data_IF_903000388807
#
_entry.id   IF_903000388807
#
_cell.length_a   1.000
_cell.length_b   1.000
_cell.length_c   1.000
_cell.angle_alpha   90.00
_cell.angle_beta   90.00
_cell.angle_gamma   90.00
#
_symmetry.space_group_name_H-M   'P 1'
#
loop_
_entity.id
_entity.type
_entity.pdbx_description
1 polymer ?
#
# COMPACT_ATOMS: atom_id res chain seq x y z
N UNK A 1 6.19 0.71 -83.39
CA UNK A 1 7.40 1.55 -83.21
C UNK A 1 7.48 1.75 -82.21
N UNK A 2 8.76 1.01 -81.71
CA UNK A 2 9.58 0.03 -82.29
C UNK A 2 10.57 -0.14 -80.72
N UNK A 3 11.41 -1.18 -80.22
CA UNK A 3 11.78 -2.21 -80.81
C UNK A 3 13.35 -2.71 -80.21
N UNK A 4 13.31 -3.96 -79.60
CA UNK A 4 14.50 -4.14 -79.74
C UNK A 4 15.19 -3.91 -78.33
N UNK A 5 15.90 -4.38 -77.60
CA UNK A 5 16.51 -5.77 -77.58
C UNK A 5 18.02 -5.47 -76.88
N UNK A 6 18.21 -6.79 -75.70
CA UNK A 6 19.39 -8.08 -75.88
C UNK A 6 20.41 -7.70 -75.39
N UNK A 7 21.27 -8.71 -74.85
CA UNK A 7 22.68 -9.10 -74.43
C UNK A 7 23.91 -8.55 -73.72
N UNK A 8 24.30 -9.10 -72.22
CA UNK A 8 24.92 -10.77 -71.89
C UNK A 8 26.41 -10.12 -71.73
N UNK A 9 26.71 -10.51 -70.73
CA UNK A 9 28.49 -10.98 -70.37
C UNK A 9 28.55 -11.33 -69.25
N UNK A 10 28.01 -12.27 -68.81
CA UNK A 10 29.05 -13.34 -68.25
C UNK A 10 30.04 -13.35 -67.81
N UNK A 11 30.23 -14.31 -66.44
CA UNK A 11 31.03 -15.33 -65.97
C UNK A 11 31.35 -16.26 -64.98
N UNK A 12 31.14 -16.90 -64.76
CA UNK A 12 31.31 -17.80 -63.57
C UNK A 12 31.20 -17.73 -62.59
N UNK A 13 30.25 -18.72 -61.55
CA UNK A 13 30.30 -19.51 -60.87
C UNK A 13 31.62 -19.79 -60.27
N UNK A 14 31.73 -19.94 -59.10
CA UNK A 14 31.92 -21.00 -57.54
C UNK A 14 31.29 -21.00 -56.15
N UNK A 15 30.80 -22.44 -56.36
CA UNK A 15 29.91 -23.21 -55.15
C UNK A 15 31.43 -23.37 -54.61
N UNK A 16 31.51 -22.24 -53.08
CA UNK A 16 32.57 -23.09 -52.64
C UNK A 16 32.45 -23.25 -51.12
N UNK A 17 31.78 -24.62 -50.64
CA UNK A 17 31.89 -24.77 -49.21
C UNK A 17 32.08 -24.05 -48.37
N UNK A 18 31.56 -22.49 -47.41
CA UNK A 18 32.37 -22.36 -46.44
C UNK A 18 31.33 -23.03 -45.38
N UNK A 19 31.83 -24.25 -44.68
CA UNK A 19 31.63 -24.68 -43.55
C UNK A 19 32.04 -24.06 -42.12
N UNK A 20 31.16 -23.03 -41.87
CA UNK A 20 31.38 -22.38 -40.72
C UNK A 20 31.04 -23.00 -39.57
N UNK A 21 31.68 -23.70 -39.35
CA UNK A 21 31.61 -23.92 -37.41
C UNK A 21 31.38 -22.92 -36.86
N UNK A 22 29.91 -23.15 -36.46
CA UNK A 22 28.97 -21.96 -35.02
C UNK A 22 30.05 -22.70 -33.84
N UNK A 23 30.92 -21.88 -33.09
CA UNK A 23 31.77 -22.55 -31.95
C UNK A 23 30.15 -21.36 -31.05
N UNK A 24 29.72 -22.62 -30.39
CA UNK A 24 28.13 -22.69 -29.43
C UNK A 24 29.11 -21.98 -28.31
N UNK A 25 29.16 -20.45 -27.74
CA UNK A 25 29.20 -19.84 -26.60
C UNK A 25 27.64 -20.06 -26.32
N UNK A 26 27.00 -21.40 -25.76
CA UNK A 26 26.24 -20.85 -24.80
C UNK A 26 26.00 -20.22 -23.60
N UNK A 27 26.31 -18.92 -23.62
CA UNK A 27 26.47 -17.82 -22.19
C UNK A 27 24.92 -18.55 -21.56
N UNK A 28 25.41 -19.38 -21.10
CA UNK A 28 23.81 -20.13 -20.14
C UNK A 28 23.74 -18.70 -18.81
N UNK A 29 23.20 -17.79 -19.52
CA UNK A 29 22.27 -17.11 -18.18
C UNK A 29 21.51 -18.44 -17.13
N UNK A 30 22.12 -18.52 -16.59
CA UNK A 30 21.94 -19.18 -15.22
C UNK A 30 20.20 -18.54 -14.66
N UNK A 31 19.00 -19.30 -15.31
CA UNK A 31 17.99 -18.91 -14.97
C UNK A 31 18.49 -19.08 -12.91
N UNK A 32 18.49 -18.40 -12.84
CA UNK A 32 18.53 -18.48 -11.02
C UNK A 32 16.42 -18.97 -11.18
N UNK A 33 16.86 -20.22 -10.65
CA UNK A 33 15.10 -20.83 -10.68
C UNK A 33 14.55 -19.71 -9.33
N UNK A 34 13.44 -19.32 -9.53
CA UNK A 34 12.19 -18.81 -9.04
C UNK A 34 11.93 -20.04 -7.79
N UNK A 35 12.49 -20.89 -7.37
CA UNK A 35 12.77 -22.01 -6.08
C UNK A 35 13.55 -21.56 -4.80
N UNK A 36 12.84 -20.26 -4.43
CA UNK A 36 13.11 -20.05 -3.37
C UNK A 36 12.45 -18.62 -3.13
N UNK A 37 11.17 -18.43 -3.42
CA UNK A 37 10.37 -17.09 -2.48
C UNK A 37 9.07 -18.29 -1.98
N UNK A 38 9.63 -18.52 -0.78
CA UNK A 38 8.90 -19.30 0.15
C UNK A 38 7.51 -18.33 0.25
N UNK A 39 6.22 -19.08 0.09
CA UNK A 39 4.99 -18.29 0.01
C UNK A 39 4.53 -18.12 1.38
N UNK A 40 5.01 -16.89 1.71
CA UNK A 40 4.21 -16.30 2.49
C UNK A 40 3.12 -15.60 2.94
N UNK A 41 2.13 -15.64 1.78
CA UNK A 41 0.83 -15.83 1.87
C UNK A 41 -0.56 -16.26 2.93
N UNK A 42 0.47 -17.23 3.76
CA UNK A 42 0.07 -17.47 4.83
C UNK A 42 0.57 -17.58 5.92
N UNK A 43 1.80 -16.54 6.10
CA UNK A 43 2.23 -16.35 7.44
C UNK A 43 1.61 -14.77 7.72
N UNK A 44 0.94 -14.80 9.09
CA UNK A 44 0.89 -13.44 10.07
C UNK A 44 1.94 -12.94 10.68
N UNK A 45 2.24 -11.86 10.06
CA UNK A 45 3.41 -11.28 10.92
C UNK A 45 2.57 -10.15 12.26
N UNK A 46 3.94 -10.28 13.42
CA UNK A 46 3.16 -9.43 14.17
C UNK A 46 2.99 -7.75 13.69
N UNK A 47 2.39 -7.13 14.49
CA UNK A 47 2.19 -5.60 14.17
C UNK A 47 2.37 -4.86 14.94
N UNK A 48 2.83 -3.61 14.98
CA UNK A 48 1.58 -2.65 13.45
C UNK A 48 2.18 -3.27 12.60
N UNK A 49 1.91 -3.70 11.62
CA UNK A 49 2.41 -3.32 10.32
C UNK A 49 2.24 -2.24 9.68
N UNK A 50 0.16 -2.30 9.89
CA UNK A 50 -0.12 -1.22 8.97
C UNK A 50 0.39 0.39 9.02
N UNK A 51 0.74 0.31 10.54
CA UNK A 51 1.26 2.13 10.92
C UNK A 51 2.44 2.44 10.15
N UNK A 52 3.68 0.57 10.53
CA UNK A 52 4.80 1.26 9.82
C UNK A 52 5.08 1.62 8.40
N UNK A 53 3.61 1.24 7.67
CA UNK A 53 3.76 1.37 5.61
C UNK A 53 3.30 2.74 5.72
N UNK A 54 2.33 2.78 6.52
CA UNK A 54 1.32 4.39 6.58
C UNK A 54 2.50 5.93 6.64
N UNK A 55 3.64 5.40 7.81
CA UNK A 55 4.52 6.42 7.72
C UNK A 55 6.07 6.43 7.18
N UNK A 56 5.77 5.04 6.23
CA UNK A 56 7.11 4.71 5.53
C UNK A 56 8.13 4.37 5.93
N UNK A 57 8.10 3.40 6.62
CA UNK A 57 9.39 2.82 7.41
C UNK A 57 9.32 1.45 6.46
N UNK A 58 11.02 1.04 6.64
CA UNK A 58 11.22 0.17 5.67
C UNK A 58 11.80 -1.26 6.40
N UNK A 59 10.81 -2.26 6.08
CA UNK A 59 10.92 -3.52 6.95
C UNK A 59 12.69 -3.81 6.66
N UNK A 60 12.85 -4.31 7.61
CA UNK A 60 14.65 -5.14 8.15
C UNK A 60 13.87 -6.81 8.21
N UNK A 61 14.13 -7.51 7.36
CA UNK A 61 14.55 -8.78 7.77
C UNK A 61 16.10 -9.98 8.02
N UNK A 62 15.92 -10.66 8.82
CA UNK A 62 17.11 -11.55 9.64
C UNK A 62 18.06 -12.25 8.45
N UNK A 63 16.72 -12.90 7.96
CA UNK A 63 17.56 -13.48 6.30
C UNK A 63 17.07 -13.28 5.29
N UNK A 64 17.34 -13.76 4.27
CA UNK A 64 16.78 -13.77 2.83
C UNK A 64 15.90 -14.66 2.77
N UNK A 65 14.45 -14.82 2.61
CA UNK A 65 13.31 -15.37 2.45
C UNK A 65 12.72 -15.46 3.61
N UNK A 66 12.81 -14.94 4.90
CA UNK A 66 11.89 -14.72 5.83
C UNK A 66 10.52 -13.86 5.80
N UNK A 67 9.64 -14.43 6.01
CA UNK A 67 8.00 -13.75 5.67
C UNK A 67 7.59 -12.57 6.41
N UNK A 68 8.40 -12.74 7.72
CA UNK A 68 8.36 -11.28 8.69
C UNK A 68 9.86 -10.25 9.17
N UNK A 69 9.06 -9.52 8.77
CA UNK A 69 10.71 -8.19 9.22
C UNK A 69 11.32 -8.73 10.94
N UNK A 70 12.02 -8.47 11.11
CA UNK A 70 12.47 -8.63 12.72
C UNK A 70 11.96 -7.11 13.07
N UNK A 71 12.91 -6.06 12.35
CA UNK A 71 12.84 -4.74 12.77
C UNK A 71 12.31 -3.77 11.53
N UNK A 72 11.51 -3.02 12.09
CA UNK A 72 11.68 -1.73 11.05
C UNK A 72 12.35 -0.52 11.37
N UNK A 73 13.06 0.03 9.95
CA UNK A 73 14.02 1.30 10.17
C UNK A 73 13.20 2.61 9.91
N UNK A 74 13.09 3.04 10.92
CA UNK A 74 11.71 4.68 11.09
C UNK A 74 13.13 5.89 11.27
N UNK A 75 13.86 5.49 10.80
CA UNK A 75 14.94 6.74 11.09
C UNK A 75 15.04 8.50 10.58
N UNK A 76 14.26 8.06 8.99
CA UNK A 76 13.29 9.57 8.53
C UNK A 76 12.43 9.79 9.59
N UNK A 77 11.43 9.16 10.49
CA UNK A 77 10.73 10.07 10.93
C UNK A 77 11.61 11.17 12.04
N UNK A 78 12.72 10.82 12.69
CA UNK A 78 13.64 11.27 13.37
C UNK A 78 13.83 12.50 12.55
N UNK A 79 14.07 12.12 11.20
CA UNK A 79 14.78 13.44 10.79
C UNK A 79 13.73 14.67 10.15
N UNK A 80 12.54 14.21 10.74
CA UNK A 80 11.72 15.11 10.02
C UNK A 80 11.41 16.67 10.57
N UNK A 81 11.80 18.03 9.92
CA UNK A 81 12.07 18.99 10.70
C UNK A 81 10.17 19.40 10.87
N UNK A 82 10.42 20.34 12.17
CA UNK A 82 8.88 21.06 12.54
C UNK A 82 8.44 21.99 11.76
N UNK A 83 9.19 22.29 10.87
CA UNK A 83 8.79 23.34 10.35
C UNK A 83 7.92 22.79 8.25
N UNK A 84 7.91 21.74 8.74
CA UNK A 84 7.11 21.13 7.60
C UNK A 84 6.02 20.18 7.49
N UNK A 85 4.88 19.46 6.15
CA UNK A 85 4.32 18.55 6.72
C UNK A 85 4.92 17.52 6.02
N UNK A 86 4.53 16.18 6.58
CA UNK A 86 5.08 15.37 6.05
C UNK A 86 4.27 13.94 5.52
N UNK A 87 4.27 13.54 4.50
CA UNK A 87 2.89 11.96 4.39
C UNK A 87 4.13 11.06 3.74
N UNK A 88 4.41 10.01 5.12
CA UNK A 88 5.57 9.25 4.11
C UNK A 88 6.79 9.51 4.07
N UNK A 89 7.68 9.64 3.00
CA UNK A 89 8.78 10.38 2.72
C UNK A 89 8.74 12.00 2.09
N UNK A 90 7.36 12.27 1.83
CA UNK A 90 7.12 13.51 1.08
C UNK A 90 7.00 14.34 2.12
N UNK A 91 7.86 15.57 1.65
CA UNK A 91 7.70 16.96 2.88
C UNK A 91 6.95 18.09 1.96
N UNK A 92 6.35 18.38 2.43
CA UNK A 92 5.58 19.85 2.28
C UNK A 92 5.85 21.46 2.96
N UNK A 93 5.95 22.33 2.21
CA UNK A 93 5.83 23.62 2.85
C UNK A 93 4.56 23.91 3.52
N UNK A 94 4.45 24.77 4.36
CA UNK A 94 3.41 25.71 4.50
C UNK A 94 2.68 26.40 3.61
N UNK A 95 1.18 26.14 3.64
CA UNK A 95 0.56 26.41 2.51
C UNK A 95 0.64 25.31 1.48
N UNK A 96 0.98 24.46 1.07
CA UNK A 96 1.53 23.61 -0.13
C UNK A 96 0.21 22.89 0.49
N UNK A 97 -0.60 22.50 -0.77
CA UNK A 97 -1.62 21.46 -0.89
C UNK A 97 -1.35 20.08 -1.01
N UNK A 98 -1.68 19.20 -0.92
CA UNK A 98 -1.68 17.81 -0.56
C UNK A 98 -1.51 17.15 -1.84
N UNK A 99 -0.61 16.63 -2.34
CA UNK A 99 -0.06 16.17 -3.77
C UNK A 99 -1.79 15.38 -4.32
N UNK A 100 -1.95 14.75 -5.84
CA UNK A 100 -2.87 13.92 -5.99
C UNK A 100 -2.52 12.59 -5.45
N UNK A 101 -1.37 11.92 -5.65
CA UNK A 101 -0.81 10.70 -5.26
C UNK A 101 -0.79 10.72 -3.93
N UNK A 102 -0.60 11.60 -3.17
CA UNK A 102 -0.58 11.45 -1.69
C UNK A 102 -2.11 11.29 -1.12
N UNK A 103 -2.85 11.48 -1.73
CA UNK A 103 -4.76 11.43 -1.71
C UNK A 103 -5.44 10.45 -1.51
N UNK A 104 -6.26 10.40 -0.62
CA UNK A 104 -6.66 9.27 -0.32
C UNK A 104 -8.32 10.22 -0.54
N UNK A 105 -9.45 9.87 -1.21
CA UNK A 105 -10.70 9.85 -2.25
C UNK A 105 -11.31 11.30 -0.96
N UNK A 106 -11.04 10.93 0.45
CA UNK A 106 -11.56 11.56 1.78
C UNK A 106 -10.78 12.93 2.54
N UNK A 107 -10.09 12.69 1.35
CA UNK A 107 -8.58 14.12 2.45
C UNK A 107 -8.97 15.33 1.42
N UNK A 108 -10.10 15.91 1.08
CA UNK A 108 -10.66 17.24 0.81
C UNK A 108 -9.85 18.01 1.36
N UNK A 109 -9.92 19.25 0.11
CA UNK A 109 -8.84 20.31 0.56
C UNK A 109 -7.65 20.20 0.88
N UNK A 110 -6.87 19.08 1.30
CA UNK A 110 -5.76 18.90 2.16
C UNK A 110 -4.77 20.49 1.77
N UNK A 111 -3.80 21.46 3.14
CA UNK A 111 -3.04 21.56 2.92
C UNK A 111 -1.90 21.86 4.16
N UNK A 112 -0.92 21.95 4.18
CA UNK A 112 0.58 21.57 4.88
C UNK A 112 -0.22 23.20 5.95
N UNK A 113 -0.20 23.03 6.80
CA UNK A 113 -0.08 24.40 8.33
C UNK A 113 0.54 24.15 9.13
N UNK A 114 1.01 25.32 9.21
CA UNK A 114 1.89 25.45 11.24
C UNK A 114 1.04 24.58 12.10
N UNK A 115 1.73 23.68 13.30
CA UNK A 115 1.01 23.73 14.39
C UNK A 115 1.50 23.63 15.44
N UNK A 116 1.38 23.30 16.85
CA UNK A 116 1.46 23.52 17.77
C UNK A 116 2.77 22.89 18.30
N UNK A 117 3.30 21.94 17.65
CA UNK A 117 4.49 21.32 17.97
C UNK A 117 5.48 20.57 16.57
N UNK A 118 4.68 20.98 15.66
CA UNK A 118 5.12 20.42 14.10
C UNK A 118 4.47 21.16 13.27
N UNK A 119 4.18 20.69 11.63
CA UNK A 119 3.74 20.86 10.57
C UNK A 119 2.54 20.02 10.64
N UNK A 120 1.34 20.08 10.25
CA UNK A 120 0.43 19.15 10.77
C UNK A 120 -0.63 19.57 9.24
N UNK A 121 -1.13 18.15 8.76
CA UNK A 121 -2.21 18.91 7.20
C UNK A 121 -3.93 19.47 8.29
N UNK A 122 -4.17 20.32 7.64
CA UNK A 122 -5.85 20.50 7.49
C UNK A 122 -6.41 19.99 6.89
N UNK A 123 -7.34 19.60 6.62
CA UNK A 123 -8.11 18.64 5.92
C UNK A 123 -9.74 19.54 5.75
N UNK A 124 -10.08 19.49 4.93
CA UNK A 124 -12.10 19.75 5.09
C UNK A 124 -12.41 18.31 5.51
N UNK A 125 -13.52 18.59 7.03
CA UNK A 125 -14.16 17.49 7.22
C UNK A 125 -15.34 17.56 5.88
N UNK A 126 -15.31 16.01 5.74
CA UNK A 126 -16.41 15.50 4.81
C UNK A 126 -17.31 14.94 5.75
N UNK A 127 -18.71 15.38 5.90
CA UNK A 127 -19.63 14.81 6.16
C UNK A 127 -20.58 13.86 5.19
N UNK A 128 -20.50 12.75 4.88
CA UNK A 128 -21.60 11.68 4.34
C UNK A 128 -22.54 11.46 4.98
N UNK A 129 -23.28 11.87 5.45
CA UNK A 129 -24.87 11.57 6.59
C UNK A 129 -25.73 11.38 5.56
N UNK A 130 -26.19 10.45 5.96
CA UNK A 130 -27.60 9.86 4.97
C UNK A 130 -28.26 9.15 6.02
N UNK A 131 -29.82 9.10 5.90
CA UNK A 131 -31.23 8.48 6.80
C UNK A 131 -30.70 7.22 6.66
N UNK A 132 -32.01 6.54 7.19
CA UNK A 132 -31.72 4.83 6.88
C UNK A 132 -32.21 5.04 5.71
N UNK A 133 -31.47 3.85 4.70
CA UNK A 133 -31.69 3.35 3.92
C UNK A 133 -32.96 2.32 3.62
N UNK A 134 -33.80 2.55 3.41
CA UNK A 134 -35.00 1.27 3.07
C UNK A 134 -34.60 -0.20 2.16
N UNK A 135 -35.37 -1.01 3.00
CA UNK A 135 -34.71 -2.13 2.19
C UNK A 135 -35.04 -2.36 0.55
N UNK A 136 -34.50 -2.81 -0.48
CA UNK A 136 -34.15 -2.83 -1.94
C UNK A 136 -33.50 -1.62 -2.30
N UNK A 137 -33.18 -0.53 -1.69
CA UNK A 137 -32.61 0.63 -2.01
C UNK A 137 -31.08 0.43 -1.38
N UNK A 138 -30.09 1.37 -2.13
CA UNK A 138 -28.69 1.26 -2.40
C UNK A 138 -28.25 2.97 -2.65
N UNK A 139 -26.70 2.79 -2.10
CA UNK A 139 -26.15 3.73 -2.35
C UNK A 139 -25.15 3.87 -3.32
N UNK A 140 -25.48 4.08 -4.94
CA UNK A 140 -24.22 4.46 -6.17
C UNK A 140 -22.87 4.67 -4.92
N UNK A 141 -21.95 4.07 -4.77
CA UNK A 141 -20.40 4.25 -4.40
C UNK A 141 -19.41 4.30 -5.78
N UNK A 142 -18.44 5.34 -5.83
CA UNK A 142 -17.54 5.26 -6.92
C UNK A 142 -16.50 5.17 -5.63
N UNK A 143 -15.01 4.35 -5.96
CA UNK A 143 -14.28 4.16 -4.89
C UNK A 143 -13.31 5.61 -5.12
N UNK A 144 -13.26 6.53 -6.24
CA UNK A 144 -12.83 7.89 -6.03
C UNK A 144 -12.83 9.09 -5.28
N UNK A 145 -14.40 8.70 -4.89
CA UNK A 145 -15.25 9.48 -4.13
C UNK A 145 -15.25 9.21 -2.65
N UNK A 146 -15.19 9.98 -1.75
CA UNK A 146 -15.61 10.00 -0.53
C UNK A 146 -17.01 9.36 0.16
N UNK A 147 -17.49 10.27 -0.32
CA UNK A 147 -19.04 10.13 -0.07
C UNK A 147 -19.71 9.32 -0.87
N UNK A 148 -20.47 8.37 -0.63
CA UNK A 148 -21.75 7.98 -1.48
C UNK A 148 -22.44 8.92 -2.09
N UNK A 149 -22.61 8.28 -3.89
CA UNK A 149 -23.30 8.85 -4.42
C UNK A 149 -25.04 8.79 -4.18
N UNK A 150 -26.06 9.23 -5.12
CA UNK A 150 -27.30 8.91 -5.03
C UNK A 150 -28.19 7.80 -4.58
N UNK A 151 -28.94 7.75 -3.93
CA UNK A 151 -29.90 6.63 -3.04
C UNK A 151 -30.31 6.18 -4.48
N UNK A 152 -30.36 5.19 -5.07
CA UNK A 152 -30.96 4.11 -6.13
C UNK A 152 -32.57 3.46 -5.37
N UNK A 153 -33.00 3.67 -5.75
CA UNK A 153 -34.26 2.43 -5.30
C UNK A 153 -35.04 1.92 -6.48
N UNK A 154 -34.68 0.61 -7.26
CA UNK A 154 -34.79 0.08 -8.46
C UNK A 154 -36.22 -0.38 -7.90
N UNK A 155 -37.25 -0.43 -8.89
CA UNK A 155 -38.65 -1.49 -8.79
C UNK A 155 -38.48 -3.05 -7.89
N UNK A 156 -37.75 -3.17 -8.80
CA UNK A 156 -37.42 -4.64 -8.30
C UNK A 156 -35.61 -5.27 -8.03
N UNK A 157 -35.76 -5.91 -6.83
CA UNK A 157 -34.16 -5.97 -6.05
C UNK A 157 -33.20 -7.24 -7.30
N UNK A 158 -33.87 -7.86 -7.53
CA UNK A 158 -32.96 -8.38 -9.02
C UNK A 158 -32.39 -7.03 -9.84
N UNK A 159 -33.07 -6.00 -10.14
CA UNK A 159 -31.64 -5.14 -10.33
C UNK A 159 -30.72 -4.43 -10.30
N UNK A 160 -30.54 -4.81 -8.41
CA UNK A 160 -29.95 -3.90 -8.10
C UNK A 160 -28.17 -4.89 -8.53
N UNK A 161 -27.63 -4.26 -9.01
CA UNK A 161 -25.82 -4.92 -9.15
C UNK A 161 -25.32 -5.79 -8.23
N UNK A 162 -24.96 -7.09 -9.23
CA UNK A 162 -24.11 -7.33 -7.96
C UNK A 162 -22.91 -8.12 -8.74
N UNK A 163 -21.88 -7.71 -7.63
CA UNK A 163 -20.76 -8.71 -7.86
C UNK A 163 -20.00 -9.93 -7.13
N UNK A 164 -19.68 -10.73 -7.38
CA UNK A 164 -19.16 -12.60 -6.54
C UNK A 164 -17.87 -12.26 -6.94
N UNK A 165 -16.93 -11.93 -5.14
CA UNK A 165 -15.38 -11.62 -4.84
C UNK A 165 -15.27 -12.90 -4.42
N UNK A 166 -14.09 -13.44 -4.51
CA UNK A 166 -13.32 -15.08 -3.56
C UNK A 166 -15.06 -15.65 -2.95
N UNK A 167 -15.88 -15.54 -3.63
CA UNK A 167 -17.06 -16.66 -2.89
C UNK A 167 -18.18 -15.76 -2.25
N UNK A 168 -18.11 -14.52 -2.44
CA UNK A 168 -19.01 -13.25 -1.31
C UNK A 168 -19.50 -12.91 -2.74
N UNK A 169 -21.06 -12.31 -2.12
CA UNK A 169 -21.92 -11.60 -3.13
C UNK A 169 -22.01 -10.22 -2.33
N UNK A 170 -21.35 -9.49 -3.10
CA UNK A 170 -21.73 -7.64 -2.80
C UNK A 170 -22.96 -6.92 -3.46
N UNK A 171 -23.28 -6.32 -3.27
CA UNK A 171 -24.33 -5.63 -3.89
C UNK A 171 -23.79 -3.72 -3.99
N UNK A 172 -24.63 -3.15 -5.17
CA UNK A 172 -23.74 -2.28 -5.76
C UNK A 172 -23.25 -1.14 -4.61
N UNK A 173 -22.43 -0.35 -4.71
CA UNK A 173 -21.87 0.71 -3.55
C UNK A 173 -21.44 -0.16 -2.40
N UNK A 174 -21.57 -1.40 -1.65
CA UNK A 174 -20.77 -2.20 -1.24
C UNK A 174 -19.27 -2.02 -1.04
N UNK A 175 -18.39 -2.36 -0.39
CA UNK A 175 -16.86 -1.81 -0.34
C UNK A 175 -16.87 -3.45 0.00
N UNK A 176 -15.34 -4.02 -0.52
CA UNK A 176 -14.60 -5.42 -0.75
C UNK A 176 -13.51 -5.43 -0.67
N UNK A 177 -12.33 -6.30 0.02
CA UNK A 177 -11.19 -6.24 -0.29
C UNK A 177 -10.94 -7.57 -0.68
N UNK A 178 -10.01 -7.68 -1.65
CA UNK A 178 -9.72 -9.19 -2.44
C UNK A 178 -9.11 -10.02 -1.48
N UNK A 179 -9.15 -11.14 -1.47
CA UNK A 179 -8.14 -11.66 -0.11
C UNK A 179 -6.72 -11.60 -0.74
N UNK A 180 -6.66 -12.02 -2.10
CA UNK A 180 -5.08 -12.08 -2.91
C UNK A 180 -4.69 -10.12 -2.89
N UNK A 181 -4.79 -9.73 -3.06
CA UNK A 181 -4.80 -8.05 -2.62
C UNK A 181 -5.43 -7.32 -1.76
N UNK A 182 -4.77 -7.59 -0.45
CA UNK A 182 -5.48 -6.97 1.06
C UNK A 182 -4.87 -5.58 0.77
N UNK A 183 -3.91 -4.95 -0.32
CA UNK A 183 -3.35 -3.72 -0.44
C UNK A 183 -4.37 -2.76 -0.94
N UNK A 184 -5.81 -3.41 -2.06
CA UNK A 184 -6.68 -2.92 -2.63
C UNK A 184 -8.07 -2.53 -1.95
N UNK A 185 -8.49 -1.29 -2.06
CA UNK A 185 -10.04 -1.28 -1.75
C UNK A 185 -10.63 -1.02 -2.81
N UNK A 186 -11.72 -1.88 -2.96
CA UNK A 186 -12.59 -2.10 -4.52
C UNK A 186 -14.41 -1.53 -3.16
N UNK A 187 -15.18 -1.37 -4.45
CA UNK A 187 -16.50 -1.05 -4.39
C UNK A 187 -16.98 -2.24 -5.48
N UNK A 188 -18.05 -2.56 -5.37
CA UNK A 188 -18.69 -3.55 -6.00
C UNK A 188 -19.75 -2.57 -7.01
N UNK A 189 -19.91 -2.38 -8.51
CA UNK A 189 -20.81 -1.69 -9.36
C UNK A 189 -20.86 -2.62 -10.63
N UNK A 190 -22.19 -2.20 -11.10
CA UNK A 190 -22.05 -2.37 -12.63
C UNK A 190 -21.46 -2.22 -12.84
N UNK A 191 -20.91 -3.52 -14.00
CA UNK A 191 -19.79 -4.12 -15.07
C UNK A 191 -18.77 -3.77 -14.61
N UNK A 192 -18.54 -4.84 -13.29
CA UNK A 192 -17.38 -5.24 -12.34
C UNK A 192 -17.29 -6.56 -13.03
N UNK A 193 -16.40 -7.01 -13.79
CA UNK A 193 -16.07 -8.43 -14.65
C UNK A 193 -15.23 -9.53 -13.65
N UNK A 194 -14.89 -9.06 -12.15
CA UNK A 194 -13.90 -10.30 -11.53
C UNK A 194 -12.79 -9.37 -11.50
N UNK A 195 -12.32 -8.46 -12.19
CA UNK A 195 -10.77 -7.68 -12.41
C UNK A 195 -10.88 -6.58 -11.32
N UNK A 196 -9.90 -6.35 -10.65
CA UNK A 196 -9.41 -5.63 -9.30
C UNK A 196 -8.68 -4.47 -9.52
N UNK A 197 -9.58 -3.92 -10.48
CA UNK A 197 -8.84 -2.66 -11.65
C UNK A 197 -9.80 -1.01 -11.25
N UNK A 198 -9.32 -0.13 -11.67
CA UNK A 198 -10.07 1.00 -11.76
C UNK A 198 -11.00 1.06 -12.88
N UNK A 199 -12.34 1.30 -12.60
CA UNK A 199 -12.67 2.16 -11.38
C UNK A 199 -13.30 1.10 -10.17
N UNK A 200 -13.14 0.28 -10.08
CA UNK A 200 -14.07 -0.41 -9.11
C UNK A 200 -13.24 -0.48 -7.63
N UNK A 201 -11.48 -0.53 -7.95
CA UNK A 201 -10.87 -0.57 -7.16
C UNK A 201 -9.61 0.29 -7.12
N UNK A 202 -9.28 0.39 -6.12
CA UNK A 202 -7.48 1.17 -5.92
C UNK A 202 -6.61 0.80 -4.89
N UNK A 203 -5.55 1.50 -5.39
CA UNK A 203 -4.41 0.93 -4.01
C UNK A 203 -4.11 2.55 -3.57
N UNK A 204 -4.70 2.69 -1.92
CA UNK A 204 -4.32 3.52 -1.99
C UNK A 204 -3.43 4.13 -1.44
N UNK A 205 -2.53 5.25 -1.04
CA UNK A 205 -1.24 5.66 -0.83
C UNK A 205 -1.01 5.23 0.74
N UNK A 206 -1.60 6.00 1.45
CA UNK A 206 -2.03 4.94 2.92
C UNK A 206 -3.48 4.98 3.29
N UNK A 207 -2.86 3.64 4.56
CA UNK A 207 -4.14 2.81 4.88
C UNK A 207 -5.10 3.62 5.56
N UNK A 208 -4.67 4.59 6.35
CA UNK A 208 -5.09 4.89 7.97
C UNK A 208 -4.88 6.50 7.63
N UNK A 209 -4.19 6.84 6.79
CA UNK A 209 -3.80 8.72 6.40
C UNK A 209 -3.03 9.29 7.51
N UNK A 210 -2.06 8.00 8.64
CA UNK A 210 -1.62 8.20 9.90
C UNK A 210 -0.85 9.45 9.66
N UNK A 211 0.26 9.77 8.92
CA UNK A 211 0.75 11.14 8.63
C UNK A 211 0.12 12.60 8.57
N UNK A 212 -1.33 12.24 8.13
CA UNK A 212 -2.05 13.53 7.96
C UNK A 212 -2.75 13.66 9.35
N UNK A 213 -3.47 12.65 10.32
CA UNK A 213 -4.19 13.02 11.34
C UNK A 213 -3.22 13.24 12.76
N UNK A 214 -2.04 11.92 12.85
CA UNK A 214 -1.17 12.13 14.07
C UNK A 214 0.08 12.37 13.63
N UNK A 215 0.16 13.53 12.59
CA UNK A 215 1.74 14.08 12.50
C UNK A 215 2.19 14.70 13.79
N UNK A 216 1.43 14.87 14.81
CA UNK A 216 2.05 15.05 16.42
C UNK A 216 2.45 14.32 16.95
N UNK A 217 1.67 13.37 16.85
CA UNK A 217 1.35 12.43 17.87
C UNK A 217 3.30 11.27 17.51
N UNK A 218 3.54 11.43 16.14
CA UNK A 218 4.82 11.28 15.38
C UNK A 218 5.61 12.05 15.62
N UNK A 219 5.67 13.33 15.76
CA UNK A 219 6.66 13.90 16.45
C UNK A 219 7.09 14.02 17.71
N UNK A 220 6.12 13.54 18.06
CA UNK A 220 6.08 13.53 20.26
C UNK A 220 6.86 12.19 20.34
N UNK A 221 7.24 11.01 19.28
CA UNK A 221 7.30 9.56 19.06
C UNK A 221 6.14 9.03 19.96
N UNK A 222 5.69 9.41 20.39
CA UNK A 222 3.90 8.50 20.69
C UNK A 222 3.56 7.48 19.73
N UNK A 223 3.52 6.11 20.89
CA UNK A 223 3.21 4.89 20.46
C UNK A 223 1.28 5.06 19.69
N UNK A 224 1.13 4.25 18.57
CA UNK A 224 0.13 3.84 18.51
C UNK A 224 -0.54 2.49 19.32
N UNK A 225 -2.04 2.72 20.27
CA UNK A 225 -2.94 1.54 20.56
C UNK A 225 -3.79 1.37 20.08
N UNK A 226 -4.07 0.14 19.81
CA UNK A 226 -5.12 -0.46 19.72
C UNK A 226 -6.26 -1.23 20.41
N UNK A 227 -7.10 -1.38 19.97
CA UNK A 227 -7.92 -2.03 21.47
C UNK A 227 -8.14 -4.00 21.50
N UNK A 228 -8.12 -4.35 21.83
CA UNK A 228 -8.26 -6.16 22.18
C UNK A 228 -8.52 -6.75 21.17
N UNK A 229 -9.81 -5.96 20.71
CA UNK A 229 -10.06 -6.94 18.96
C UNK A 229 -9.45 -6.01 18.15
N UNK A 230 -8.92 -5.30 17.82
CA UNK A 230 -8.02 -4.69 16.66
C UNK A 230 -7.15 -5.65 16.63
N UNK A 231 -6.98 -6.30 15.00
CA UNK A 231 -5.27 -6.80 14.87
C UNK A 231 -4.50 -5.54 14.49
N UNK A 232 -3.08 -5.47 15.26
CA UNK A 232 -2.61 -4.28 14.38
C UNK A 232 -1.67 -4.22 13.45
N UNK A 233 -1.56 -5.23 12.60
CA UNK A 233 -1.27 -5.74 11.06
C UNK A 233 -1.57 -5.15 10.39
N UNK A 234 -3.22 -5.27 10.21
CA UNK A 234 -3.94 -4.72 8.86
C UNK A 234 -5.19 -3.47 9.46
N UNK A 235 -5.22 -2.79 11.11
CA UNK A 235 -6.42 -2.22 11.18
C UNK A 235 -5.66 -0.92 11.66
N UNK A 236 -6.21 0.56 11.62
CA UNK A 236 -5.78 1.59 11.81
C UNK A 236 -6.19 1.59 13.81
N UNK A 237 -4.75 2.45 14.12
CA UNK A 237 -4.50 2.87 15.35
C UNK A 237 -5.78 3.77 16.23
N UNK A 238 -6.57 2.97 17.13
CA UNK A 238 -7.55 3.65 17.74
C UNK A 238 -7.17 5.05 18.32
N UNK A 239 -5.93 4.94 19.24
CA UNK A 239 -5.39 5.91 20.23
C UNK A 239 -3.98 5.89 20.26
N UNK A 240 -3.40 7.01 21.29
CA UNK A 240 -2.28 6.98 20.90
C UNK A 240 -1.60 7.07 22.02
N UNK A 241 -0.36 6.80 22.94
CA UNK A 241 0.51 7.21 23.80
C UNK A 241 1.82 7.60 23.73
N UNK A 242 2.26 8.94 24.46
CA UNK A 242 3.32 9.51 24.41
C UNK A 242 3.79 8.61 26.03
N UNK A 243 5.28 8.64 26.01
CA UNK A 243 6.19 8.10 26.93
C UNK A 243 5.76 9.59 28.34
N UNK A 244 5.92 9.15 29.27
CA UNK A 244 6.00 9.87 30.05
C UNK A 244 6.97 9.12 31.35
N UNK A 245 7.20 10.20 31.90
CA UNK A 245 7.91 10.22 33.39
C UNK A 245 8.39 8.85 34.20
N UNK A 246 6.45 8.15 34.55
CA UNK A 246 6.25 7.05 35.23
C UNK A 246 6.50 5.41 34.34
N UNK A 247 6.65 5.71 32.98
CA UNK A 247 6.58 5.01 32.51
C UNK A 247 7.77 3.96 32.27
N UNK A 248 7.62 2.80 32.75
CA UNK A 248 8.91 1.44 32.77
C UNK A 248 8.86 0.33 31.82
N UNK A 249 10.00 0.25 31.66
CA UNK A 249 10.61 -0.88 30.07
C UNK A 249 10.45 -1.95 30.44
N UNK A 250 9.28 -3.12 30.42
CA UNK A 250 9.23 -4.88 31.10
C UNK A 250 10.93 -5.59 30.64
N UNK A 251 11.45 -6.44 30.70
CA UNK A 251 12.07 -6.97 29.71
C UNK A 251 11.80 -7.91 29.10
N UNK A 252 11.29 -8.38 28.39
CA UNK A 252 10.43 -9.72 27.51
C UNK A 252 11.47 -11.05 27.84
N UNK A 253 11.72 -11.90 28.59
CA UNK A 253 12.54 -13.33 28.91
C UNK A 253 12.23 -14.00 27.72
N UNK A 254 11.19 -13.98 26.95
CA UNK A 254 10.87 -14.61 25.80
C UNK A 254 11.21 -14.27 24.33
N UNK A 255 11.77 -13.13 23.99
CA UNK A 255 11.88 -12.27 23.05
C UNK A 255 12.40 -12.79 21.54
N UNK A 256 12.26 -12.81 20.95
CA UNK A 256 12.80 -13.48 19.43
C UNK A 256 14.54 -12.82 19.41
N UNK A 257 15.21 -13.77 18.85
CA UNK A 257 16.58 -13.20 18.62
C UNK A 257 16.85 -12.05 18.00
N UNK A 258 17.59 -11.06 18.02
CA UNK A 258 16.91 -9.40 17.41
C UNK A 258 17.95 -10.14 16.08
N UNK A 259 17.35 -9.37 15.10
CA UNK A 259 18.11 -8.52 13.79
C UNK A 259 19.23 -8.53 14.43
N UNK A 260 20.72 -9.33 13.37
CA UNK A 260 21.46 -9.36 13.23
C UNK A 260 22.36 -8.04 13.55
N UNK A 261 23.32 -8.15 14.36
CA UNK A 261 24.17 -7.25 15.04
C UNK A 261 23.75 -6.38 16.76
N UNK A 262 24.40 -6.48 17.33
CA UNK A 262 24.03 -5.69 18.55
C UNK A 262 23.60 -4.39 18.65
N UNK A 263 22.83 -3.72 18.76
CA UNK A 263 22.85 -2.86 19.47
C UNK A 263 23.77 -2.25 20.83
N UNK A 264 24.65 -1.85 20.32
CA UNK A 264 25.97 -1.67 21.44
C UNK A 264 25.36 -0.17 22.20
N UNK A 265 24.81 -1.36 23.92
CA UNK A 265 25.16 -1.00 25.07
C UNK A 265 23.41 -0.88 25.75
N UNK A 266 22.63 -1.26 24.91
CA UNK A 266 21.04 -1.63 25.97
C UNK A 266 20.67 -2.87 25.98
N UNK A 267 20.79 -3.44 27.12
CA UNK A 267 19.64 -5.23 27.17
C UNK A 267 18.08 -4.64 26.41
N UNK A 268 17.83 -5.70 26.03
CA UNK A 268 16.57 -6.07 25.43
C UNK A 268 15.61 -5.32 26.13
N UNK A 269 14.13 -4.43 26.15
CA UNK A 269 13.20 -3.83 26.61
C UNK A 269 12.00 -3.95 25.61
N UNK A 270 10.98 -4.42 26.26
CA UNK A 270 9.22 -4.12 25.89
C UNK A 270 8.81 -2.96 26.56
N UNK A 271 8.79 -2.13 26.04
CA UNK A 271 8.03 -0.93 26.58
C UNK A 271 6.70 -1.15 26.98
N UNK A 272 6.32 -1.82 28.19
CA UNK A 272 4.63 -2.02 28.57
C UNK A 272 4.57 -0.58 28.80
N UNK A 273 3.52 -0.38 28.53
CA UNK A 273 3.54 1.03 29.09
C UNK A 273 1.92 1.09 29.87
N UNK A 274 2.19 0.95 31.40
CA UNK A 274 1.09 1.06 32.31
C UNK A 274 0.32 2.35 32.78
#
# INVERSE_FOLDING_TARGET
>A
MDGHGRTLLLLQIFFCFFVFASTDETKQVKRVSQKEIEDCSQVQCPGPLTYYDDVGCTPVYKNKGDCCACKYNCDHLNARSRNKCYVRRNSYEFGERLRPEDKNPCNVGCFCKNGTNSGRFVCAIVDCYHGPIDTGCYMKRNISQCCPGPLTCPKNESEIPKCVVDGVTYKDGEFFIPKNEPRKRCTCREGYTGQNIKPFCITPSTTCSTDLYHSQDIAKKCIPIYYADQNPATNCSSSWRCQNANDTVIPNPSGSPSCGEDCPGKKRYDLQIR
#
